data_IF_670926272496
#
_entry.id   IF_670926272496
#
_cell.length_a   1.000
_cell.length_b   1.000
_cell.length_c   1.000
_cell.angle_alpha   90.00
_cell.angle_beta   90.00
_cell.angle_gamma   90.00
#
_symmetry.space_group_name_H-M   'P 1'
#
loop_
_entity.id
_entity.type
_entity.pdbx_description
1 polymer ?
#
# COMPACT_ATOMS: atom_id res chain seq x y z
N UNK A 1 45.94 51.60 -25.53
CA UNK A 1 45.07 52.83 -24.79
C UNK A 1 43.97 51.31 -24.43
N UNK A 2 43.28 50.94 -22.96
CA UNK A 2 42.15 51.62 -22.23
C UNK A 2 41.23 50.84 -23.06
N UNK A 3 40.81 49.90 -22.17
CA UNK A 3 40.27 49.29 -20.86
C UNK A 3 38.16 49.57 -22.10
N UNK A 4 37.56 48.93 -21.01
CA UNK A 4 35.96 48.54 -21.36
C UNK A 4 34.96 47.80 -22.07
N UNK A 5 34.27 46.89 -21.74
CA UNK A 5 33.56 46.63 -21.17
C UNK A 5 32.77 44.93 -21.20
N UNK A 6 33.47 44.42 -19.49
CA UNK A 6 32.81 43.44 -18.77
C UNK A 6 30.85 43.68 -19.12
N UNK A 7 30.06 42.68 -19.43
CA UNK A 7 29.00 42.50 -18.59
C UNK A 7 28.54 40.81 -19.55
N UNK A 8 28.76 40.12 -18.99
CA UNK A 8 27.67 39.14 -17.84
C UNK A 8 26.33 39.71 -18.65
N UNK A 9 25.90 38.22 -19.06
CA UNK A 9 24.60 37.94 -18.96
C UNK A 9 24.27 36.51 -18.72
N UNK A 10 24.21 35.98 -17.73
CA UNK A 10 23.87 35.99 -16.48
C UNK A 10 22.22 36.04 -17.36
N UNK A 11 21.77 35.03 -17.76
CA UNK A 11 20.32 34.69 -18.03
C UNK A 11 19.90 33.72 -17.36
N UNK A 12 19.83 34.34 -15.83
CA UNK A 12 19.13 33.30 -14.93
C UNK A 12 17.72 33.52 -15.21
N UNK A 13 17.06 32.64 -15.60
CA UNK A 13 16.04 32.21 -16.40
C UNK A 13 15.47 31.38 -15.62
N UNK A 14 15.15 30.95 -13.63
CA UNK A 14 14.18 31.14 -13.35
C UNK A 14 13.36 30.08 -13.07
N UNK A 15 13.92 28.83 -12.60
CA UNK A 15 12.74 27.70 -12.06
C UNK A 15 11.12 28.52 -12.00
N UNK A 16 10.60 28.09 -13.07
CA UNK A 16 8.95 27.41 -12.71
C UNK A 16 8.71 26.25 -13.05
N UNK A 17 8.86 24.99 -11.63
CA UNK A 17 8.65 25.50 -10.67
C UNK A 17 7.11 26.69 -10.77
N UNK A 18 6.32 26.36 -11.63
CA UNK A 18 4.81 25.84 -11.50
C UNK A 18 4.86 24.50 -10.79
N UNK A 19 4.40 24.37 -9.17
CA UNK A 19 3.21 24.70 -8.92
C UNK A 19 2.13 24.35 -9.33
N UNK A 20 1.49 23.35 -9.95
CA UNK A 20 0.33 22.90 -9.61
C UNK A 20 0.68 22.13 -8.25
N UNK A 21 0.64 22.19 -7.08
CA UNK A 21 -1.05 22.37 -6.87
C UNK A 21 -1.69 20.78 -6.39
N UNK A 22 -1.02 19.52 -5.43
CA UNK A 22 -2.50 18.57 -4.29
C UNK A 22 -2.97 17.56 -5.41
N UNK A 23 -2.35 16.90 -4.14
CA UNK A 23 -2.82 14.83 -4.33
C UNK A 23 -2.03 14.43 -5.25
N UNK A 24 -1.69 13.44 -4.08
CA UNK A 24 -1.24 12.04 -4.57
C UNK A 24 0.21 12.07 -5.60
N UNK A 25 1.06 11.47 -4.77
CA UNK A 25 2.21 10.80 -5.41
C UNK A 25 1.88 9.59 -5.71
N UNK A 26 1.38 8.94 -6.56
CA UNK A 26 1.45 7.51 -7.04
C UNK A 26 2.51 6.99 -6.52
N UNK A 27 3.03 6.30 -5.75
CA UNK A 27 4.34 5.08 -5.81
C UNK A 27 4.21 4.58 -7.52
N UNK A 28 5.25 5.28 -8.39
CA UNK A 28 5.69 4.52 -9.25
C UNK A 28 6.28 2.91 -9.43
N UNK A 29 4.78 2.27 -9.03
CA UNK A 29 5.04 1.01 -10.11
C UNK A 29 5.15 1.50 -11.48
N UNK A 30 6.71 1.10 -11.85
CA UNK A 30 7.10 1.71 -13.46
C UNK A 30 6.40 1.70 -14.26
N UNK A 31 5.62 2.58 -15.01
CA UNK A 31 4.54 2.58 -15.91
C UNK A 31 3.02 2.00 -15.83
N UNK A 32 2.94 1.83 -14.60
CA UNK A 32 1.28 0.57 -14.46
C UNK A 32 0.88 1.36 -13.37
N UNK A 33 -0.31 1.92 -13.36
CA UNK A 33 -1.44 2.37 -11.80
C UNK A 33 -2.10 0.88 -11.42
N UNK A 34 -1.81 1.33 -9.83
CA UNK A 34 -2.56 0.33 -9.21
C UNK A 34 -3.63 -0.04 -9.45
N UNK A 35 -4.74 1.46 -9.64
CA UNK A 35 -5.64 1.62 -9.78
C UNK A 35 -6.09 -0.03 -10.89
N UNK A 36 -5.24 0.39 -11.62
CA UNK A 36 -5.72 -0.42 -13.20
C UNK A 36 -5.45 -1.70 -12.99
N UNK A 37 -4.52 -1.98 -12.12
CA UNK A 37 -4.15 -3.92 -11.81
C UNK A 37 -5.36 -4.65 -11.41
N UNK A 38 -5.94 -3.68 -10.36
CA UNK A 38 -7.34 -3.75 -9.14
C UNK A 38 -8.20 -3.65 -10.26
N UNK A 39 -8.57 -2.97 -11.27
CA UNK A 39 -9.47 -3.15 -12.49
C UNK A 39 -9.54 -4.51 -12.76
N UNK A 40 -8.16 -4.44 -13.10
CA UNK A 40 -7.97 -6.09 -14.50
C UNK A 40 -8.20 -6.95 -13.91
N UNK A 41 -7.23 -6.96 -12.61
CA UNK A 41 -7.81 -8.26 -11.59
C UNK A 41 -9.49 -8.55 -11.31
N UNK A 42 -9.58 -7.65 -11.04
CA UNK A 42 -11.76 -7.87 -11.18
C UNK A 42 -12.41 -7.67 -12.07
N UNK A 43 -12.03 -7.50 -13.17
CA UNK A 43 -12.43 -7.94 -14.31
C UNK A 43 -12.77 -9.39 -14.90
N UNK A 44 -12.03 -9.88 -14.14
CA UNK A 44 -12.39 -11.52 -14.41
C UNK A 44 -12.70 -12.07 -13.34
N UNK A 45 -13.31 -11.87 -12.03
CA UNK A 45 -13.96 -12.31 -11.37
C UNK A 45 -15.58 -12.50 -11.55
N UNK A 46 -15.91 -13.35 -10.61
CA UNK A 46 -17.77 -13.40 -11.44
C UNK A 46 -18.14 -12.36 -10.41
N UNK A 47 -19.55 -12.09 -10.61
CA UNK A 47 -20.14 -11.06 -10.20
C UNK A 47 -20.72 -10.70 -8.59
N UNK A 48 -21.00 -12.65 -8.35
CA UNK A 48 -20.94 -12.84 -7.09
C UNK A 48 -19.65 -13.48 -5.99
N UNK A 49 -18.33 -13.57 -6.89
CA UNK A 49 -16.81 -13.17 -5.94
C UNK A 49 -17.40 -12.01 -4.14
N UNK A 50 -17.43 -12.73 -3.63
CA UNK A 50 -17.34 -12.02 -2.33
C UNK A 50 -16.26 -10.63 -1.88
N UNK A 51 -16.73 -9.57 -1.81
CA UNK A 51 -15.82 -8.32 -1.46
C UNK A 51 -15.16 -8.82 -0.75
N UNK A 52 -14.48 -9.19 0.01
CA UNK A 52 -13.27 -9.11 0.78
C UNK A 52 -12.43 -10.04 -0.23
N UNK A 53 -12.72 -11.13 -1.16
CA UNK A 53 -11.80 -11.79 -2.48
C UNK A 53 -11.29 -10.65 -3.14
N UNK A 54 -12.14 -9.90 -3.61
CA UNK A 54 -11.71 -8.89 -4.96
C UNK A 54 -10.41 -8.29 -4.16
N UNK A 55 -9.73 -7.81 -5.58
CA UNK A 55 -8.69 -6.69 -5.18
C UNK A 55 -9.39 -6.04 -4.82
N UNK A 56 -8.26 -4.58 -4.46
CA UNK A 56 -8.26 -3.27 -3.99
C UNK A 56 -6.80 -2.63 -3.63
N UNK A 57 -7.00 -1.47 -4.15
CA UNK A 57 -5.76 -0.21 -3.87
C UNK A 57 -6.55 0.89 -3.07
N UNK A 58 -6.23 1.16 -1.84
CA UNK A 58 -6.58 2.56 -0.99
C UNK A 58 -5.47 3.30 -0.26
N UNK A 59 -5.63 4.22 0.14
CA UNK A 59 -4.88 4.64 1.15
C UNK A 59 -6.26 4.96 2.29
N UNK A 60 -5.10 4.72 3.10
CA UNK A 60 -5.69 4.91 4.73
C UNK A 60 -4.90 4.08 6.01
N UNK A 61 -5.18 4.14 7.22
CA UNK A 61 -4.18 3.53 8.64
C UNK A 61 -4.07 2.71 8.31
N UNK A 62 -2.55 1.96 8.91
CA UNK A 62 -2.55 0.58 9.53
C UNK A 62 -2.77 0.60 10.64
N UNK A 63 -3.32 0.11 12.07
CA UNK A 63 -3.26 -0.49 13.06
C UNK A 63 -2.88 -1.58 13.92
N UNK A 64 -2.83 -2.01 14.77
CA UNK A 64 -2.94 -2.94 15.49
C UNK A 64 -2.21 -4.08 15.05
N UNK A 65 -1.11 -4.08 14.43
CA UNK A 65 -0.20 -4.57 13.97
C UNK A 65 0.41 -5.65 15.15
N UNK A 66 0.40 -7.12 14.84
CA UNK A 66 0.71 -8.37 15.85
C UNK A 66 1.66 -8.96 14.79
N UNK A 67 3.09 -9.41 15.33
CA UNK A 67 3.83 -10.20 14.68
C UNK A 67 4.39 -11.39 16.01
N UNK A 68 3.41 -13.16 15.21
CA UNK A 68 3.42 -14.10 16.15
C UNK A 68 3.78 -15.06 16.15
N UNK A 69 4.81 -15.28 16.61
CA UNK A 69 5.64 -17.05 16.35
C UNK A 69 4.56 -18.24 16.41
N UNK A 70 4.49 -18.88 15.08
CA UNK A 70 3.51 -19.64 15.12
C UNK A 70 4.67 -21.16 15.14
N UNK A 71 5.32 -21.17 14.57
CA UNK A 71 6.38 -22.53 14.56
C UNK A 71 8.25 -21.72 14.55
N UNK A 72 8.85 -22.83 14.77
CA UNK A 72 10.36 -22.27 14.89
C UNK A 72 11.17 -20.83 13.04
N UNK A 73 11.07 -20.24 13.06
CA UNK A 73 11.09 -19.45 11.69
C UNK A 73 10.25 -19.06 10.45
N UNK A 74 8.94 -19.13 11.60
CA UNK A 74 7.46 -18.40 10.83
C UNK A 74 6.66 -17.71 11.57
N UNK A 75 6.54 -16.52 11.76
CA UNK A 75 5.56 -15.77 12.06
C UNK A 75 4.60 -15.52 11.53
N UNK A 76 3.11 -15.29 11.98
CA UNK A 76 1.89 -14.50 11.68
C UNK A 76 1.91 -13.18 11.81
N UNK A 77 1.85 -12.46 10.88
CA UNK A 77 1.92 -10.76 10.65
C UNK A 77 0.13 -10.66 10.98
N UNK A 78 -0.53 -10.19 11.60
CA UNK A 78 -1.66 -9.71 11.43
C UNK A 78 -1.79 -7.83 11.77
N UNK A 79 -2.74 -7.17 10.84
CA UNK A 79 -3.03 -5.67 10.82
C UNK A 79 -4.61 -5.46 10.78
N UNK A 80 -4.69 -4.52 10.87
CA UNK A 80 -5.69 -3.92 10.74
C UNK A 80 -5.96 -2.24 9.26
N UNK A 81 -5.86 -2.04 8.64
CA UNK A 81 -6.12 -1.40 7.82
C UNK A 81 -7.55 -0.86 7.73
N UNK A 82 -7.55 0.77 7.72
CA UNK A 82 -8.99 1.69 7.85
C UNK A 82 -8.25 2.56 6.33
N UNK A 83 -9.63 1.93 6.11
CA UNK A 83 -9.71 3.26 4.35
C UNK A 83 -9.85 4.65 5.08
N UNK A 84 -9.56 5.91 4.47
CA UNK A 84 -10.01 6.94 4.47
C UNK A 84 -11.19 7.16 4.35
N UNK A 85 -11.69 6.84 2.99
CA UNK A 85 -12.92 7.08 2.08
C UNK A 85 -14.31 6.60 2.96
N UNK A 86 -14.15 6.07 3.15
CA UNK A 86 -15.33 4.72 3.38
C UNK A 86 -15.30 3.35 4.65
N UNK A 87 -14.43 4.25 5.41
CA UNK A 87 -14.61 3.54 6.72
C UNK A 87 -14.40 2.00 7.01
N UNK A 88 -14.17 1.73 5.67
CA UNK A 88 -14.09 0.45 5.82
C UNK A 88 -13.01 -0.59 6.20
N UNK A 89 -13.03 -1.36 7.07
CA UNK A 89 -11.81 -2.02 8.35
C UNK A 89 -11.68 -3.27 7.41
N UNK A 90 -10.35 -3.38 6.92
CA UNK A 90 -10.21 -4.74 6.95
C UNK A 90 -8.81 -5.26 7.62
N UNK A 91 -8.79 -6.83 7.92
CA UNK A 91 -7.82 -7.61 9.24
C UNK A 91 -7.22 -8.17 8.36
N UNK A 92 -6.10 -8.18 8.18
CA UNK A 92 -5.14 -8.61 7.30
C UNK A 92 -4.34 -9.68 8.24
N UNK A 93 -4.17 -10.92 7.68
CA UNK A 93 -3.43 -11.99 8.55
C UNK A 93 -2.76 -12.51 7.44
N UNK A 94 -1.59 -13.09 7.55
CA UNK A 94 -0.16 -13.76 6.60
C UNK A 94 0.74 -14.28 6.99
N UNK A 95 1.31 -15.25 6.98
CA UNK A 95 2.29 -16.13 7.45
C UNK A 95 3.34 -15.82 6.65
N UNK A 96 4.25 -15.56 7.50
CA UNK A 96 5.81 -15.09 6.63
C UNK A 96 6.94 -16.30 7.21
N UNK A 97 7.27 -16.49 6.09
CA UNK A 97 8.83 -17.46 7.06
C UNK A 97 10.10 -16.82 7.20
N UNK A 98 10.40 -15.53 6.85
CA UNK A 98 11.38 -14.76 6.86
C UNK A 98 11.01 -13.48 8.03
N UNK A 99 12.28 -13.57 8.85
CA UNK A 99 12.47 -12.03 9.81
C UNK A 99 11.39 -11.00 9.30
N UNK A 100 10.36 -10.59 9.33
CA UNK A 100 10.07 -8.83 8.92
C UNK A 100 9.68 -8.30 9.94
N UNK A 101 10.70 -6.91 9.73
CA UNK A 101 10.39 -5.86 10.56
C UNK A 101 9.42 -5.14 9.49
N UNK A 102 8.13 -5.16 10.88
CA UNK A 102 7.09 -4.30 10.36
C UNK A 102 6.81 -3.33 11.38
N UNK A 103 6.34 -2.04 10.95
CA UNK A 103 5.70 -0.87 11.97
C UNK A 103 4.74 -0.97 12.84
N UNK A 104 4.84 -0.95 14.29
CA UNK A 104 3.50 -1.11 14.86
C UNK A 104 2.09 -0.71 14.58
N UNK A 105 2.45 0.68 13.78
CA UNK A 105 1.37 1.48 12.85
C UNK A 105 2.28 2.40 11.77
N UNK A 106 1.35 2.45 10.84
CA UNK A 106 1.24 3.48 9.98
C UNK A 106 -0.11 4.06 10.09
N UNK A 107 0.57 5.95 10.03
CA UNK A 107 -0.91 6.73 10.11
C UNK A 107 -1.15 6.81 8.37
N UNK A 108 -0.39 7.07 7.43
CA UNK A 108 -0.75 7.46 6.06
C UNK A 108 -0.46 6.18 5.21
N UNK A 109 -0.46 5.10 4.88
CA UNK A 109 -0.31 3.78 4.18
C UNK A 109 -1.16 4.13 2.63
N UNK A 110 -0.68 3.57 1.71
CA UNK A 110 -1.14 3.07 0.49
C UNK A 110 -1.10 1.34 0.98
N UNK A 111 -2.38 0.85 0.26
CA UNK A 111 -2.52 -0.83 0.45
C UNK A 111 -2.87 -1.39 -0.66
N UNK A 112 -2.19 -1.97 -1.18
CA UNK A 112 -2.67 -3.04 -2.25
C UNK A 112 -2.82 -4.50 -2.21
N UNK A 113 -4.13 -4.84 -2.18
CA UNK A 113 -4.21 -6.75 -2.77
C UNK A 113 -4.95 -6.64 -4.14
N UNK A 114 -4.03 -8.04 -4.42
CA UNK A 114 -4.72 -8.87 -6.07
C UNK A 114 -4.45 -9.82 -5.45
N UNK A 115 -5.57 -10.33 -4.60
CA UNK A 115 -5.27 -12.19 -4.32
C UNK A 115 -4.33 -12.70 -3.64
N UNK A 116 -2.94 -12.81 -4.38
CA UNK A 116 -2.05 -13.08 -4.19
C UNK A 116 -0.57 -12.55 -3.70
N UNK A 117 -0.82 -11.28 -3.55
CA UNK A 117 -0.06 -10.07 -3.59
C UNK A 117 -0.90 -9.33 -2.98
N UNK A 118 0.17 -8.56 -1.58
CA UNK A 118 -0.26 -7.67 -0.79
C UNK A 118 1.26 -6.64 -0.70
N UNK A 119 0.74 -5.60 -0.62
CA UNK A 119 1.73 -4.49 -0.92
C UNK A 119 1.16 -3.44 -0.01
N UNK A 120 1.98 -2.95 1.12
CA UNK A 120 1.98 -1.62 1.95
C UNK A 120 3.04 -1.17 2.01
N UNK A 121 2.68 0.15 1.30
CA UNK A 121 3.68 0.96 1.35
C UNK A 121 3.42 2.19 2.34
N UNK A 122 3.95 2.96 3.56
CA UNK A 122 3.83 4.30 4.09
C UNK A 122 4.51 5.64 3.08
N UNK A 123 3.70 6.47 2.97
CA UNK A 123 3.60 7.25 2.76
C UNK A 123 4.34 8.67 3.39
N UNK A 124 4.41 8.58 4.28
CA UNK A 124 5.15 9.38 5.51
C UNK A 124 6.95 9.06 5.68
N UNK A 125 7.13 7.74 5.42
CA UNK A 125 8.48 7.33 5.43
C UNK A 125 9.14 6.18 4.40
N UNK A 126 10.33 5.75 4.28
CA UNK A 126 10.59 5.09 3.34
C UNK A 126 10.41 3.55 3.48
N UNK A 127 9.49 2.84 4.60
CA UNK A 127 9.00 1.78 4.60
C UNK A 127 8.21 1.45 3.17
N UNK A 128 8.24 0.63 3.00
CA UNK A 128 7.79 -1.06 2.24
C UNK A 128 8.14 -2.47 2.28
N UNK A 129 6.67 -2.79 1.95
CA UNK A 129 6.78 -4.53 2.44
C UNK A 129 5.91 -4.52 0.62
N UNK A 130 6.38 -5.71 0.08
CA UNK A 130 5.56 -6.75 -0.61
C UNK A 130 5.79 -7.87 -0.36
N UNK A 131 4.37 -8.67 0.08
CA UNK A 131 4.28 -9.92 0.68
C UNK A 131 3.59 -10.69 -0.57
N UNK A 132 4.15 -11.93 -0.84
CA UNK A 132 3.41 -12.52 -2.50
C UNK A 132 3.15 -14.07 -1.63
N UNK A 133 2.21 -14.84 -2.00
CA UNK A 133 1.95 -16.05 -1.22
C UNK A 133 1.99 -17.21 -2.75
N UNK A 134 2.60 -16.45 -3.86
CA UNK A 134 2.87 -17.20 -4.69
C UNK A 134 3.00 -16.16 -6.23
N UNK A 135 3.05 -16.52 -7.29
CA UNK A 135 3.13 -15.98 -8.41
C UNK A 135 4.71 -15.06 -8.83
N UNK A 136 4.63 -14.28 -9.72
CA UNK A 136 6.06 -13.10 -10.37
C UNK A 136 6.27 -12.14 -9.70
N UNK A 137 7.09 -12.19 -8.95
CA UNK A 137 7.31 -10.25 -8.14
C UNK A 137 6.54 -9.18 -8.98
N UNK A 138 5.66 -8.92 -9.05
CA UNK A 138 5.12 -7.60 -9.56
C UNK A 138 5.97 -6.23 -10.05
N UNK A 139 7.12 -6.15 -8.96
CA UNK A 139 7.65 -5.26 -8.58
C UNK A 139 9.35 -5.58 -8.73
N UNK A 140 9.81 -6.24 -10.09
CA UNK A 140 11.05 -7.16 -10.49
C UNK A 140 12.42 -5.88 -9.45
N UNK A 141 12.08 -5.04 -9.16
CA UNK A 141 13.02 -3.81 -8.95
C UNK A 141 13.34 -4.53 -7.64
N UNK A 142 12.38 -4.22 -6.47
CA UNK A 142 11.93 -4.13 -5.35
C UNK A 142 11.98 -5.75 -4.68
N UNK A 143 12.24 -6.01 -3.27
CA UNK A 143 12.32 -7.13 -2.90
C UNK A 143 10.76 -7.58 -2.50
N UNK A 144 10.47 -9.03 -2.98
CA UNK A 144 9.13 -9.58 -1.99
C UNK A 144 9.67 -10.30 -0.97
N UNK A 145 8.71 -10.48 -0.08
CA UNK A 145 8.77 -11.66 1.13
C UNK A 145 7.53 -12.75 0.67
N UNK A 146 7.97 -13.92 0.75
CA UNK A 146 7.03 -14.90 0.37
C UNK A 146 6.77 -15.09 1.96
N UNK A 147 5.33 -15.11 1.75
CA UNK A 147 4.06 -15.86 2.68
C UNK A 147 3.40 -17.01 2.14
N UNK A 148 2.38 -17.48 3.48
CA UNK A 148 1.52 -18.68 3.31
C UNK A 148 -0.09 -17.65 3.89
N UNK A 149 -0.43 -18.38 3.36
CA UNK A 149 -2.25 -17.72 3.83
C UNK A 149 -2.74 -16.88 3.89
N UNK A 150 -2.36 -15.67 3.17
CA UNK A 150 -2.75 -14.11 3.02
C UNK A 150 -4.08 -14.33 3.29
N UNK A 151 -4.77 -13.65 3.86
CA UNK A 151 -6.28 -13.55 4.25
C UNK A 151 -6.67 -12.26 4.77
N UNK A 152 -7.71 -11.97 3.98
CA UNK A 152 -7.96 -10.38 4.20
C UNK A 152 -9.43 -10.43 4.24
N UNK A 153 -10.01 -9.54 5.46
CA UNK A 153 -11.25 -10.06 6.14
C UNK A 153 -12.23 -8.62 6.30
N UNK A 154 -13.14 -8.55 5.66
CA UNK A 154 -13.85 -7.24 6.07
C UNK A 154 -14.04 -7.51 7.60
N UNK A 155 -14.12 -6.47 8.67
CA UNK A 155 -14.44 -6.03 9.88
C UNK A 155 -16.23 -5.69 9.64
N UNK A 156 -16.88 -6.70 10.27
CA UNK A 156 -18.08 -6.19 10.15
C UNK A 156 -18.57 -4.96 11.36
N UNK A 157 -19.11 -4.35 10.93
CA UNK A 157 -19.97 -3.02 11.80
C UNK A 157 -20.06 -3.53 13.17
N UNK A 158 -20.18 -3.28 14.21
CA UNK A 158 -20.57 -3.52 15.72
C UNK A 158 -21.58 -3.54 15.25
N UNK A 159 -22.55 -4.98 15.68
CA UNK A 159 -23.62 -5.21 15.89
C UNK A 159 -24.57 -4.08 16.76
N UNK A 160 -25.63 -3.36 16.20
CA UNK A 160 -26.16 -2.47 17.17
C UNK A 160 -26.76 -3.60 18.33
N UNK A 161 -26.58 -2.84 19.42
CA UNK A 161 -27.27 -3.94 20.68
C UNK A 161 -29.14 -4.13 20.28
N UNK A 162 -29.88 -4.62 19.90
CA UNK A 162 -31.32 -5.05 19.92
C UNK A 162 -31.50 -5.01 21.43
N UNK A 163 -31.84 -3.17 21.62
CA UNK A 163 -33.06 -2.76 22.43
C UNK A 163 -34.61 -3.66 22.66
N UNK A 164 -33.82 -4.95 23.20
CA UNK A 164 -35.36 -5.62 24.24
C UNK A 164 -35.74 -4.33 25.08
N UNK A 165 -37.10 -4.22 24.00
CA UNK A 165 -38.13 -3.51 25.01
C UNK A 165 -38.83 -4.34 25.73
#
# INVERSE_FOLDING_TARGET
MRLICQAMALVCLTTFLAACTGDDDPLPMAGVDAELLVEDYNYYLDEDVPEHERAFAAVGAVTGVQLAEITEGEDRLSFVFQEDKDAVQRVVTVDVEEDIEFPASIDEAKVIYLGDHLIVVDLESDFFVHLTTGGENLIPELPAFEGNDLTVRLKSPPSRPANSK
#
